data_IF_034260205191
#
_entry.id   IF_034260205191
#
_cell.length_a   1.000
_cell.length_b   1.000
_cell.length_c   1.000
_cell.angle_alpha   90.00
_cell.angle_beta   90.00
_cell.angle_gamma   90.00
#
_symmetry.space_group_name_H-M   'P 1'
#
loop_
_entity.id
_entity.type
_entity.pdbx_description
1 polymer ?
#
# COMPACT_ATOMS: atom_id res chain seq x y z
N UNK A 1 -3.45 -10.99 14.84
CA UNK A 1 -3.47 -10.30 13.03
C UNK A 1 -4.07 -10.68 12.25
N UNK A 2 -5.14 -9.83 12.02
CA UNK A 2 -5.64 -10.08 10.66
C UNK A 2 -4.99 -10.72 9.42
N UNK A 3 -5.96 -10.92 8.75
CA UNK A 3 -5.61 -11.17 7.11
C UNK A 3 -4.99 -9.82 7.01
N UNK A 4 -5.59 -8.74 7.15
CA UNK A 4 -4.99 -7.62 7.24
C UNK A 4 -4.06 -6.97 7.22
N UNK A 5 -3.30 -7.49 8.02
CA UNK A 5 -2.30 -6.71 8.99
C UNK A 5 -0.87 -7.66 8.31
N UNK A 6 -0.80 -8.52 7.37
CA UNK A 6 0.25 -9.21 7.07
C UNK A 6 0.62 -8.51 5.85
N UNK A 7 2.17 -8.07 6.08
CA UNK A 7 3.40 -7.79 5.05
C UNK A 7 3.37 -8.37 3.87
N UNK A 8 2.06 -9.02 2.71
CA UNK A 8 3.03 -9.92 1.83
C UNK A 8 3.00 -9.44 0.77
N UNK A 9 2.47 -8.11 0.35
CA UNK A 9 2.21 -7.09 -1.02
C UNK A 9 3.50 -6.37 -0.99
N UNK A 10 4.21 -6.97 -2.91
CA UNK A 10 5.06 -5.71 -3.15
C UNK A 10 4.31 -4.59 -3.43
N UNK A 11 4.97 -3.64 -3.69
CA UNK A 11 4.43 -2.32 -4.07
C UNK A 11 3.74 -2.50 -5.17
N UNK A 12 3.62 -3.31 -6.21
CA UNK A 12 2.50 -3.74 -7.05
C UNK A 12 1.27 -4.10 -6.94
N UNK A 13 1.67 -5.68 -6.08
CA UNK A 13 0.50 -5.57 -5.49
C UNK A 13 -0.54 -4.83 -4.47
N UNK A 14 0.25 -3.59 -4.05
CA UNK A 14 -0.63 -2.90 -3.19
C UNK A 14 -1.25 -2.04 -4.05
N UNK A 15 -0.93 -1.96 -5.02
CA UNK A 15 -1.12 -1.10 -6.31
C UNK A 15 -2.95 -2.07 -6.40
N UNK A 16 -2.12 -3.19 -6.95
CA UNK A 16 -3.65 -3.95 -7.53
C UNK A 16 -4.63 -4.33 -6.86
N UNK A 17 -4.07 -3.97 -5.42
CA UNK A 17 -5.07 -4.36 -4.72
C UNK A 17 -5.92 -3.23 -4.58
N UNK A 18 -5.17 -1.97 -4.28
CA UNK A 18 -6.35 -0.83 -3.97
C UNK A 18 -7.04 -0.23 -5.26
N UNK A 19 -6.57 -0.45 -6.55
CA UNK A 19 -7.03 -0.28 -8.15
C UNK A 19 -8.45 -1.62 -8.44
N UNK A 20 -8.03 -2.67 -8.26
CA UNK A 20 -8.48 -3.43 -8.52
C UNK A 20 -9.73 -4.49 -7.30
N UNK A 21 -8.70 -4.67 -6.67
CA UNK A 21 -10.35 -5.00 -5.61
C UNK A 21 -10.61 -3.79 -4.30
N UNK A 22 -10.43 -2.49 -4.48
CA UNK A 22 -11.30 -1.65 -3.95
C UNK A 22 -11.63 -0.56 -4.26
N UNK A 23 -11.44 -0.55 -5.58
CA UNK A 23 -12.19 0.19 -6.76
C UNK A 23 -11.87 1.79 -6.53
N UNK A 24 -10.14 2.19 -6.10
CA UNK A 24 -9.90 3.51 -6.25
C UNK A 24 -9.48 3.84 -7.41
N UNK A 25 -9.56 5.36 -7.43
CA UNK A 25 -8.92 5.82 -8.75
C UNK A 25 -7.40 6.26 -8.58
N UNK A 26 -6.41 4.98 -7.88
CA UNK A 26 -5.27 5.05 -7.55
C UNK A 26 -4.81 5.01 -9.27
N UNK A 27 -3.19 5.15 -9.18
CA UNK A 27 -2.62 4.49 -10.02
C UNK A 27 -1.27 3.97 -9.56
N UNK A 28 -0.37 3.78 -10.31
CA UNK A 28 0.95 2.84 -10.09
C UNK A 28 2.07 3.87 -9.76
N UNK A 29 2.29 5.28 -10.26
CA UNK A 29 3.05 6.19 -10.04
C UNK A 29 2.47 6.70 -8.90
N UNK A 30 0.92 7.25 -8.38
CA UNK A 30 0.75 7.53 -7.26
C UNK A 30 0.83 6.78 -6.03
N UNK A 31 0.81 5.37 -6.17
CA UNK A 31 1.27 4.29 -5.05
C UNK A 31 3.03 4.90 -4.89
N UNK A 32 3.72 4.20 -5.94
CA UNK A 32 5.29 4.52 -6.11
C UNK A 32 5.53 5.92 -5.45
N UNK A 33 5.30 6.95 -5.85
CA UNK A 33 5.25 8.45 -4.83
C UNK A 33 4.78 8.18 -3.13
N UNK A 34 3.86 7.67 -3.24
CA UNK A 34 3.34 7.40 -1.50
C UNK A 34 4.30 6.95 -0.64
N UNK A 35 4.99 5.73 -1.60
CA UNK A 35 5.87 4.95 -0.84
C UNK A 35 7.40 5.71 -0.68
N UNK A 36 7.75 6.22 -1.74
CA UNK A 36 9.04 7.41 -1.95
C UNK A 36 9.42 7.86 -1.00
N UNK A 37 7.69 8.59 -0.66
CA UNK A 37 7.85 9.74 0.67
C UNK A 37 7.05 9.71 1.68
N UNK A 38 7.64 8.10 2.10
CA UNK A 38 7.14 7.28 3.30
C UNK A 38 5.83 8.04 3.68
N UNK A 39 4.90 8.13 2.53
CA UNK A 39 3.40 8.27 3.15
C UNK A 39 2.75 7.13 3.43
N UNK A 40 3.42 5.76 2.86
CA UNK A 40 2.72 4.42 2.95
C UNK A 40 4.08 4.08 3.68
N UNK A 41 4.59 3.37 4.81
CA UNK A 41 5.97 2.97 5.47
C UNK A 41 5.31 1.42 5.16
N UNK A 42 6.92 0.69 4.01
CA UNK A 42 6.85 -0.74 4.13
C UNK A 42 7.55 -1.03 5.55
N UNK A 43 7.05 -2.25 5.40
CA UNK A 43 7.92 -3.69 6.35
C UNK A 43 9.19 -3.91 5.66
N UNK A 44 10.02 -3.75 5.75
CA UNK A 44 11.37 -4.93 5.02
C UNK A 44 11.52 -6.01 5.35
N UNK A 45 11.78 -6.78 4.86
CA UNK A 45 11.44 -8.37 4.36
C UNK A 45 12.81 -8.89 3.40
N UNK A 46 13.96 -9.38 4.05
CA UNK A 46 15.02 -9.58 3.08
C UNK A 46 15.41 -8.17 2.62
N UNK A 47 15.64 -8.19 1.39
CA UNK A 47 15.87 -7.12 0.10
C UNK A 47 14.65 -6.50 -0.30
N UNK A 48 13.51 -6.88 0.23
CA UNK A 48 12.08 -6.26 -0.33
C UNK A 48 11.40 -5.50 0.62
N UNK A 49 10.46 -4.39 -0.24
CA UNK A 49 9.83 -3.70 0.67
C UNK A 49 8.45 -4.62 0.44
N UNK A 50 7.91 -4.84 1.60
CA UNK A 50 6.17 -5.39 1.45
C UNK A 50 5.79 -4.61 2.80
N UNK A 51 4.00 -4.67 1.95
CA UNK A 51 3.26 -3.93 2.59
C UNK A 51 1.89 -4.51 3.13
N UNK A 52 1.35 -4.48 4.19
CA UNK A 52 -0.37 -4.92 4.32
C UNK A 52 -0.97 -4.32 3.74
N UNK A 53 -2.43 -4.69 3.45
CA UNK A 53 -3.78 -4.48 3.01
C UNK A 53 -4.16 -2.84 3.78
N UNK A 54 -3.58 -3.00 5.62
CA UNK A 54 -4.07 -2.08 6.75
C UNK A 54 -3.39 -0.65 5.84
N UNK A 55 -2.26 -1.32 5.21
CA UNK A 55 -0.59 0.04 5.08
C UNK A 55 -1.62 1.08 3.82
N UNK A 56 -2.15 0.28 3.03
CA UNK A 56 -3.03 1.18 1.83
C UNK A 56 -4.33 1.95 2.44
N UNK A 57 -4.95 1.24 2.95
CA UNK A 57 -6.25 1.77 3.15
C UNK A 57 -5.96 2.70 4.43
N UNK A 58 -5.03 2.98 5.16
CA UNK A 58 -4.60 3.77 6.05
C UNK A 58 -4.73 4.86 5.55
N UNK A 59 -3.31 4.79 4.34
CA UNK A 59 -2.57 6.37 3.41
C UNK A 59 -3.79 6.78 2.58
N UNK A 60 -5.08 5.91 1.89
CA UNK A 60 -6.51 6.25 1.53
C UNK A 60 -6.94 7.47 2.45
N UNK A 61 -7.14 6.70 3.78
CA UNK A 61 -7.80 7.48 4.95
C UNK A 61 -7.27 8.98 5.27
N UNK A 62 -5.74 8.91 5.06
CA UNK A 62 -4.58 10.39 5.23
C UNK A 62 -5.18 11.21 4.27
N UNK A 63 -5.91 10.32 2.81
CA UNK A 63 -6.14 11.34 1.60
C UNK A 63 -7.52 12.43 2.37
N UNK A 64 -8.06 12.06 3.16
CA UNK A 64 -9.40 13.27 3.72
C UNK A 64 -8.90 13.82 4.37
N UNK A 65 -9.12 15.11 3.58
CA UNK A 65 -9.49 16.50 4.75
C UNK A 65 -10.53 17.03 5.00
#
# INVERSE_FOLDING_TARGET
MGNLDLPNMTEQQLFEYLHYEQDLPVTRRMIHYAVMRWEIVPTRLGNGNYFSRRDGLQWIRSRKR
#
